data_IF_338947796813
#
_entry.id   IF_338947796813
#
_cell.length_a   1.000
_cell.length_b   1.000
_cell.length_c   1.000
_cell.angle_alpha   90.00
_cell.angle_beta   90.00
_cell.angle_gamma   90.00
#
_symmetry.space_group_name_H-M   'P 1'
#
loop_
_entity.id
_entity.type
_entity.pdbx_description
1 polymer ?
#
# COMPACT_ATOMS: atom_id res chain seq x y z
N UNK A 1 1.78 -15.12 -10.83
CA UNK A 1 1.54 -13.74 -11.36
C UNK A 1 1.05 -12.61 -10.74
N UNK A 2 0.99 -11.66 -10.71
CA UNK A 2 -0.04 -10.25 -10.13
C UNK A 2 -1.67 -10.50 -10.26
N UNK A 3 -2.26 -10.92 -9.01
CA UNK A 3 -3.64 -11.33 -9.16
C UNK A 3 -4.57 -10.19 -8.09
N UNK A 4 -3.62 -9.81 -6.88
CA UNK A 4 -3.81 -9.30 -5.68
C UNK A 4 -3.42 -7.20 -6.07
N UNK A 5 -4.76 -6.68 -5.56
CA UNK A 5 -4.65 -5.18 -5.69
C UNK A 5 -5.13 -4.86 -4.59
N UNK A 6 -4.41 -3.63 -4.37
CA UNK A 6 -5.59 -2.61 -3.41
C UNK A 6 -5.28 -1.47 -3.71
N UNK A 7 -6.89 -0.96 -4.17
CA UNK A 7 -7.31 0.50 -5.03
C UNK A 7 -7.78 1.43 -3.80
N UNK A 8 -7.30 2.63 -4.60
CA UNK A 8 -7.41 3.68 -3.72
C UNK A 8 -8.03 4.89 -4.42
N UNK A 9 -8.69 6.12 -3.98
CA UNK A 9 -9.10 7.11 -4.60
C UNK A 9 -7.76 8.12 -4.33
N UNK A 10 -7.22 7.92 -5.89
CA UNK A 10 -6.40 9.39 -6.35
C UNK A 10 -6.42 10.66 -5.72
N UNK A 11 -8.03 11.37 -5.81
CA UNK A 11 -8.30 12.70 -5.87
C UNK A 11 -7.99 12.75 -3.79
N UNK A 12 -7.53 11.85 -3.22
CA UNK A 12 -7.73 11.86 -1.84
C UNK A 12 -7.02 11.62 -0.91
N UNK A 13 -6.23 10.96 -2.26
CA UNK A 13 -5.13 9.79 -1.38
C UNK A 13 -4.32 9.85 -1.94
N UNK A 14 -2.63 9.42 -1.42
CA UNK A 14 -1.11 9.28 -2.16
C UNK A 14 -0.46 8.64 -1.45
N UNK A 15 0.16 7.57 -2.26
CA UNK A 15 0.74 6.65 -1.92
C UNK A 15 2.34 7.05 -1.37
N UNK A 16 2.37 6.67 -0.11
CA UNK A 16 3.88 7.33 0.47
C UNK A 16 4.72 6.33 0.17
N UNK A 17 4.31 5.17 0.52
CA UNK A 17 5.37 3.95 0.27
C UNK A 17 4.74 2.57 0.28
N UNK A 18 5.35 1.17 -0.27
CA UNK A 18 4.71 -0.32 -0.37
C UNK A 18 5.80 -0.86 0.18
N UNK A 19 5.29 -1.92 0.33
CA UNK A 19 6.30 -2.94 1.03
C UNK A 19 6.72 -3.86 -0.30
N UNK A 20 8.10 -4.00 -0.61
CA UNK A 20 8.64 -4.60 -1.69
C UNK A 20 8.31 -5.76 -2.11
N UNK A 21 8.99 -6.51 -2.78
CA UNK A 21 9.01 -8.17 -2.98
C UNK A 21 9.85 -9.09 -2.09
N UNK A 22 8.99 -9.88 -1.80
CA UNK A 22 10.50 -10.74 -0.82
C UNK A 22 11.72 -10.85 -1.84
N UNK A 23 12.89 -11.10 -1.22
CA UNK A 23 14.41 -11.33 -2.09
C UNK A 23 14.08 -12.11 -2.52
N UNK A 24 14.39 -12.17 -4.05
CA UNK A 24 14.19 -12.88 -4.93
C UNK A 24 15.51 -14.09 -4.69
N UNK A 25 16.75 -13.43 -4.37
CA UNK A 25 17.98 -13.97 -4.23
C UNK A 25 17.86 -14.91 -3.35
N UNK A 26 16.86 -14.68 -2.03
CA UNK A 26 16.77 -15.57 -1.01
C UNK A 26 15.59 -16.94 -1.15
N UNK A 27 14.73 -16.80 -2.09
CA UNK A 27 14.00 -17.67 -2.68
C UNK A 27 14.98 -19.09 -3.36
N UNK A 28 15.73 -18.64 -4.54
CA UNK A 28 16.62 -18.79 -5.16
C UNK A 28 18.05 -19.91 -3.86
N UNK A 29 18.25 -19.27 -2.90
CA UNK A 29 19.11 -20.06 -2.08
C UNK A 29 18.68 -20.99 -1.00
N UNK A 30 17.31 -21.18 -1.07
CA UNK A 30 16.75 -22.00 -0.02
C UNK A 30 15.72 -22.85 -1.37
N UNK A 31 15.90 -22.68 -2.66
CA UNK A 31 15.37 -23.53 -3.55
C UNK A 31 13.91 -23.87 -3.63
N UNK A 32 13.42 -22.41 -3.11
CA UNK A 32 11.62 -21.73 -3.06
C UNK A 32 11.09 -21.91 -4.55
N UNK A 33 10.92 -23.46 -5.10
CA UNK A 33 9.94 -22.39 -6.29
C UNK A 33 8.86 -22.46 -6.28
N UNK A 34 7.81 -22.95 -5.27
CA UNK A 34 6.67 -22.50 -5.09
C UNK A 34 5.90 -22.28 -3.51
N UNK A 35 4.86 -21.54 -3.72
CA UNK A 35 4.22 -21.32 -2.29
C UNK A 35 2.65 -22.38 -2.38
N UNK A 36 2.77 -22.45 -1.05
CA UNK A 36 2.84 -21.99 0.22
C UNK A 36 4.34 -23.67 0.59
N UNK A 37 5.07 -22.67 1.78
CA UNK A 37 6.54 -23.39 1.61
C UNK A 37 6.09 -23.56 4.19
N UNK A 38 7.24 -24.40 4.11
CA UNK A 38 7.11 -24.15 5.82
C UNK A 38 7.47 -22.80 6.45
N UNK A 39 8.11 -21.78 5.39
CA UNK A 39 8.86 -20.40 6.12
C UNK A 39 7.61 -19.46 5.72
N UNK A 40 6.74 -20.25 4.33
CA UNK A 40 6.35 -19.20 3.73
C UNK A 40 4.65 -19.65 3.93
N UNK A 41 3.44 -19.19 5.09
CA UNK A 41 2.17 -19.74 4.96
C UNK A 41 1.24 -19.63 3.72
N UNK A 42 1.28 -19.16 2.77
CA UNK A 42 0.17 -19.26 1.86
C UNK A 42 1.39 -19.63 0.26
N UNK A 43 0.58 -19.64 -0.47
CA UNK A 43 0.66 -19.43 -2.32
C UNK A 43 0.45 -17.72 -2.27
N UNK A 44 0.16 -17.10 -1.58
CA UNK A 44 0.31 -15.30 -2.10
C UNK A 44 0.99 -14.77 -1.19
N UNK A 45 1.56 -13.58 -1.55
CA UNK A 45 2.29 -12.30 -0.89
C UNK A 45 1.55 -11.10 -0.50
N UNK A 46 1.83 -11.06 0.52
CA UNK A 46 0.67 -9.95 1.19
C UNK A 46 1.17 -8.22 0.68
N UNK A 47 0.07 -7.60 0.38
CA UNK A 47 0.75 -6.33 -0.52
C UNK A 47 0.37 -5.69 1.22
N UNK A 48 1.14 -4.59 1.19
CA UNK A 48 1.00 -3.15 2.67
C UNK A 48 1.28 -1.89 1.35
N UNK A 49 0.55 -1.36 1.63
CA UNK A 49 0.93 0.10 1.68
C UNK A 49 0.49 1.22 2.65
N UNK A 50 1.05 2.62 2.67
CA UNK A 50 0.80 3.50 3.31
C UNK A 50 0.79 4.52 2.27
N UNK A 51 -0.54 4.66 2.91
CA UNK A 51 -1.37 5.90 2.27
C UNK A 51 -1.82 7.18 3.23
N UNK A 52 -1.51 8.17 2.42
CA UNK A 52 -1.71 9.58 3.11
C UNK A 52 -3.33 10.20 2.80
N UNK A 53 -4.25 10.41 3.87
CA UNK A 53 -5.37 11.20 3.09
C UNK A 53 -5.51 12.52 3.16
N UNK A 54 -5.59 12.81 2.22
CA UNK A 54 -5.85 14.65 1.90
C UNK A 54 -7.33 14.78 2.13
N UNK A 55 -7.95 15.29 3.30
CA UNK A 55 -9.31 15.79 3.54
C UNK A 55 -9.82 16.49 2.54
N UNK A 56 -11.17 16.90 1.80
CA UNK A 56 -11.45 17.87 1.36
C UNK A 56 -11.56 18.93 1.53
N UNK A 57 -11.02 20.16 1.48
CA UNK A 57 -11.11 21.26 2.20
C UNK A 57 -12.97 21.61 1.99
N UNK A 58 -12.86 22.25 3.80
CA UNK A 58 -14.76 22.50 3.62
C UNK A 58 -14.61 23.85 2.96
N UNK A 59 -16.21 23.36 2.69
CA UNK A 59 -16.47 24.63 1.84
C UNK A 59 -16.58 26.08 2.39
N UNK A 60 -15.56 27.21 1.40
CA UNK A 60 -15.80 28.34 1.90
C UNK A 60 -16.49 29.19 2.37
N UNK A 61 -17.93 28.85 2.60
CA UNK A 61 -19.33 29.37 2.91
C UNK A 61 -19.36 29.31 4.14
N UNK A 62 -18.34 30.02 5.40
CA UNK A 62 -18.20 30.29 6.31
C UNK A 62 -17.25 31.08 7.34
N UNK A 63 -16.16 31.45 6.13
CA UNK A 63 -14.94 31.80 7.13
C UNK A 63 -15.29 32.96 7.60
N UNK A 64 -15.75 33.36 8.79
CA UNK A 64 -15.05 34.80 9.96
C UNK A 64 -14.56 35.11 9.54
N UNK A 65 -13.14 35.32 8.77
CA UNK A 65 -11.96 35.40 9.32
C UNK A 65 -11.48 36.60 10.68
N UNK A 66 -10.67 36.79 11.62
CA UNK A 66 -10.67 37.37 12.34
C UNK A 66 -9.92 38.47 11.48
N UNK A 67 -10.38 39.89 11.73
CA UNK A 67 -9.71 40.94 11.57
C UNK A 67 -8.72 41.07 12.37
N UNK A 68 -7.51 40.94 12.00
CA UNK A 68 -6.29 41.85 12.77
C UNK A 68 -5.20 42.68 12.62
#
# INVERSE_FOLDING_TARGET
GVIDYIFFSKTHMRVLGVLGPLETQWLKDNNITGCPHPHIPSDHFSLLAQLEYHPPLPPLNGLHLPVH
#
